data_IF_365408491511
#
_entry.id   IF_365408491511
#
_cell.length_a   1.000
_cell.length_b   1.000
_cell.length_c   1.000
_cell.angle_alpha   90.00
_cell.angle_beta   90.00
_cell.angle_gamma   90.00
#
_symmetry.space_group_name_H-M   'P 1'
#
loop_
_entity.id
_entity.type
_entity.pdbx_description
1 polymer ?
#
# COMPACT_ATOMS: atom_id res chain seq x y z
N UNK A 1 -40.67 -21.17 -6.45
CA UNK A 1 -40.31 -22.18 -5.39
C UNK A 1 -39.32 -21.74 -4.60
N UNK A 2 -38.83 -21.58 -2.99
CA UNK A 2 -37.72 -21.93 -2.58
C UNK A 2 -37.67 -23.32 -1.98
N UNK A 3 -36.41 -23.29 -2.82
CA UNK A 3 -35.51 -24.68 -1.96
C UNK A 3 -34.68 -24.34 -0.89
N UNK A 4 -35.09 -24.69 0.03
CA UNK A 4 -34.83 -25.21 1.51
C UNK A 4 -33.69 -25.89 1.35
N UNK A 5 -32.22 -25.09 0.89
CA UNK A 5 -30.85 -25.52 1.25
C UNK A 5 -30.18 -24.89 2.76
N UNK A 6 -30.38 -26.06 3.51
CA UNK A 6 -30.39 -25.62 4.76
C UNK A 6 -28.55 -24.82 4.95
N UNK A 7 -28.28 -24.24 5.26
CA UNK A 7 -27.10 -23.27 4.94
C UNK A 7 -26.59 -23.68 7.00
N UNK A 8 -25.99 -24.78 6.94
CA UNK A 8 -25.24 -25.25 8.00
C UNK A 8 -24.15 -24.30 8.32
N UNK A 9 -24.60 -23.83 9.65
CA UNK A 9 -23.67 -22.35 10.37
C UNK A 9 -22.41 -23.14 10.59
N UNK A 10 -21.12 -23.49 10.05
CA UNK A 10 -20.00 -23.91 10.84
C UNK A 10 -18.86 -22.61 11.52
N UNK A 11 -18.11 -22.68 12.21
CA UNK A 11 -17.14 -22.18 12.25
C UNK A 11 -15.82 -22.03 11.23
N UNK A 12 -15.35 -21.19 11.31
CA UNK A 12 -13.53 -21.61 10.03
C UNK A 12 -13.30 -22.29 10.37
N UNK A 13 -12.62 -22.54 11.46
CA UNK A 13 -11.77 -23.60 11.87
C UNK A 13 -12.54 -25.12 11.95
N UNK A 14 -13.58 -25.36 11.93
CA UNK A 14 -14.35 -26.31 11.66
C UNK A 14 -14.68 -27.04 10.32
N UNK A 15 -14.82 -25.77 9.74
CA UNK A 15 -14.79 -25.95 7.54
C UNK A 15 -13.55 -26.49 7.75
N UNK A 16 -11.98 -25.83 8.34
CA UNK A 16 -10.94 -26.21 7.63
C UNK A 16 -10.48 -27.71 8.03
N UNK A 17 -11.09 -28.36 9.76
CA UNK A 17 -10.75 -29.76 9.89
C UNK A 17 -11.63 -30.89 9.53
N UNK A 18 -12.93 -30.11 9.05
CA UNK A 18 -13.41 -31.54 8.23
C UNK A 18 -13.51 -31.63 6.85
N UNK A 19 -12.95 -30.44 6.19
CA UNK A 19 -12.36 -30.72 4.93
C UNK A 19 -11.24 -31.52 5.02
N UNK A 20 -10.41 -31.39 5.66
CA UNK A 20 -8.81 -31.97 6.34
C UNK A 20 -9.11 -33.32 5.85
N UNK A 21 -10.50 -33.89 6.49
CA UNK A 21 -10.33 -35.20 7.21
C UNK A 21 -11.00 -35.75 6.62
N UNK A 22 -12.04 -35.65 5.57
CA UNK A 22 -13.21 -35.88 4.53
C UNK A 22 -14.62 -35.79 5.24
N UNK A 23 -14.61 -35.27 6.09
CA UNK A 23 -16.14 -34.93 7.02
C UNK A 23 -17.02 -33.99 6.36
N UNK A 24 -17.90 -34.66 5.73
CA UNK A 24 -19.32 -33.57 5.68
C UNK A 24 -19.59 -33.01 6.88
N UNK A 25 -19.06 -31.51 6.71
CA UNK A 25 -19.93 -30.55 8.27
C UNK A 25 -21.56 -30.58 7.64
N UNK A 26 -22.34 -30.75 6.87
CA UNK A 26 -23.70 -30.69 6.69
C UNK A 26 -24.44 -31.93 7.36
N UNK A 27 -23.63 -33.27 7.37
CA UNK A 27 -23.68 -34.38 8.46
C UNK A 27 -23.67 -34.20 9.77
N UNK A 28 -22.85 -33.12 10.26
CA UNK A 28 -22.41 -32.72 12.02
C UNK A 28 -22.84 -32.21 12.50
N UNK A 29 -23.96 -32.81 13.35
CA UNK A 29 -25.07 -32.01 14.47
C UNK A 29 -23.91 -30.91 15.12
N UNK A 30 -24.25 -29.54 15.33
CA UNK A 30 -23.61 -28.60 15.64
C UNK A 30 -24.12 -28.36 17.41
N UNK A 31 -23.17 -28.52 18.01
CA UNK A 31 -23.40 -27.65 19.28
C UNK A 31 -22.98 -26.34 19.67
N UNK A 32 -22.76 -25.50 19.34
CA UNK A 32 -22.39 -24.54 19.37
C UNK A 32 -23.39 -23.85 19.41
N UNK A 33 -23.47 -22.30 19.69
CA UNK A 33 -24.60 -21.05 19.71
C UNK A 33 -25.14 -20.66 18.20
N UNK A 34 -26.71 -21.26 18.47
CA UNK A 34 -27.54 -21.24 17.44
C UNK A 34 -27.03 -22.28 16.40
N UNK A 35 -26.97 -23.34 16.71
CA UNK A 35 -26.75 -25.10 16.30
C UNK A 35 -25.59 -24.72 15.06
N UNK A 36 -24.28 -24.11 15.77
CA UNK A 36 -23.50 -23.60 14.78
C UNK A 36 -22.52 -25.51 15.11
N UNK A 37 -21.77 -25.46 13.87
CA UNK A 37 -20.99 -26.75 14.08
C UNK A 37 -19.55 -26.18 14.64
N UNK A 38 -19.23 -26.39 15.27
CA UNK A 38 -17.73 -26.22 16.43
C UNK A 38 -16.51 -27.58 15.79
N UNK A 39 -15.14 -27.26 16.60
CA UNK A 39 -14.52 -28.11 16.11
C UNK A 39 -14.50 -29.57 16.97
N UNK A 40 -15.35 -29.01 18.51
CA UNK A 40 -15.56 -30.74 19.09
C UNK A 40 -16.91 -31.47 18.33
N UNK A 41 -17.56 -30.84 17.33
CA UNK A 41 -18.82 -31.89 16.62
C UNK A 41 -17.68 -32.53 15.76
N UNK A 42 -16.66 -31.78 14.86
CA UNK A 42 -16.17 -32.48 13.76
C UNK A 42 -15.04 -33.33 14.70
N UNK A 43 -14.46 -33.19 15.40
CA UNK A 43 -13.68 -34.07 15.91
C UNK A 43 -14.12 -35.53 16.22
N UNK A 44 -15.68 -35.26 17.24
CA UNK A 44 -16.94 -36.44 17.49
C UNK A 44 -17.37 -37.08 16.52
N UNK A 45 -17.58 -36.85 14.97
CA UNK A 45 -17.82 -37.24 13.68
C UNK A 45 -16.63 -38.14 13.43
N UNK A 46 -15.04 -37.63 13.42
CA UNK A 46 -13.94 -37.82 12.98
C UNK A 46 -13.86 -39.39 13.84
N UNK A 47 -13.94 -39.21 15.10
CA UNK A 47 -13.56 -40.66 16.10
C UNK A 47 -14.75 -41.28 16.29
N UNK A 48 -16.11 -40.78 15.83
CA UNK A 48 -17.52 -41.89 15.97
C UNK A 48 -17.44 -43.02 14.68
N UNK A 49 -16.55 -42.82 13.34
CA UNK A 49 -16.41 -43.86 12.39
C UNK A 49 -17.84 -43.33 11.13
N UNK A 50 -18.54 -42.58 11.86
CA UNK A 50 -20.38 -42.44 11.20
C UNK A 50 -20.49 -41.60 10.37
N UNK A 51 -19.68 -40.85 9.45
CA UNK A 51 -20.25 -40.27 7.98
C UNK A 51 -18.58 -39.95 7.21
N UNK A 52 -18.97 -41.35 6.53
CA UNK A 52 -17.44 -41.32 5.33
C UNK A 52 -18.45 -40.91 3.83
N UNK A 53 -17.90 -39.48 3.44
CA UNK A 53 -18.30 -39.40 2.19
C UNK A 53 -18.64 -40.41 1.00
N UNK A 54 -19.84 -41.31 0.70
CA UNK A 54 -19.41 -41.60 -0.40
C UNK A 54 -18.69 -41.15 -1.50
N UNK A 55 -18.14 -42.21 -2.81
CA UNK A 55 -16.96 -41.40 -3.42
C UNK A 55 -17.20 -40.52 -4.82
N UNK A 56 -17.52 -39.16 -4.18
CA UNK A 56 -17.59 -38.10 -5.45
C UNK A 56 -16.49 -38.18 -6.46
N UNK A 57 -16.91 -38.01 -7.75
CA UNK A 57 -16.14 -38.13 -8.94
C UNK A 57 -15.02 -37.09 -8.67
N UNK A 58 -14.27 -37.46 -9.27
CA UNK A 58 -13.07 -36.55 -9.52
C UNK A 58 -13.25 -35.24 -9.81
N UNK A 59 -13.39 -34.39 -8.97
CA UNK A 59 -13.62 -33.04 -9.63
C UNK A 59 -12.13 -32.32 -9.44
N UNK A 60 -11.65 -31.85 -10.98
CA UNK A 60 -10.67 -31.74 -11.83
C UNK A 60 -10.43 -30.90 -10.74
N UNK A 61 -8.50 -30.87 -10.39
CA UNK A 61 -8.16 -29.69 -9.76
C UNK A 61 -8.74 -28.43 -10.06
N UNK A 62 -8.65 -27.83 -8.65
CA UNK A 62 -9.32 -26.43 -8.63
C UNK A 62 -8.55 -25.73 -8.99
N UNK A 63 -8.35 -24.96 -10.24
CA UNK A 63 -7.31 -24.40 -10.79
C UNK A 63 -6.67 -23.50 -10.17
N UNK A 64 -5.26 -23.53 -10.06
CA UNK A 64 -4.80 -21.72 -9.13
C UNK A 64 -5.63 -20.81 -10.01
N UNK A 65 -5.90 -19.98 -8.91
CA UNK A 65 -6.29 -18.60 -9.30
C UNK A 65 -5.80 -18.49 -10.90
N UNK A 66 -6.30 -18.23 -12.05
CA UNK A 66 -5.96 -17.80 -13.15
C UNK A 66 -5.73 -16.83 -13.01
N UNK A 67 -3.95 -16.66 -12.98
CA UNK A 67 -3.62 -15.11 -13.93
C UNK A 67 -4.48 -14.19 -14.22
N UNK A 68 -5.08 -13.09 -13.63
CA UNK A 68 -5.82 -11.94 -13.52
C UNK A 68 -5.52 -11.71 -15.23
N UNK A 69 -5.73 -11.73 -16.49
CA UNK A 69 -5.28 -11.93 -18.11
C UNK A 69 -5.29 -10.37 -18.00
N UNK A 70 -4.03 -9.86 -18.05
CA UNK A 70 -4.15 -8.40 -17.67
C UNK A 70 -4.35 -7.42 -19.50
N UNK A 71 -5.52 -7.20 -18.77
CA UNK A 71 -6.11 -6.37 -19.70
C UNK A 71 -5.26 -5.61 -20.59
N UNK A 72 -5.42 -5.77 -21.80
CA UNK A 72 -4.18 -4.62 -22.74
C UNK A 72 -5.07 -3.66 -22.77
N UNK A 73 -4.49 -1.96 -22.54
CA UNK A 73 -5.30 -1.22 -23.17
C UNK A 73 -5.90 -1.33 -24.36
N UNK A 74 -6.67 -0.40 -24.19
CA UNK A 74 -7.76 -0.17 -25.86
C UNK A 74 -6.31 0.66 -26.74
N UNK A 75 -6.55 0.86 -27.97
CA UNK A 75 -6.05 1.84 -28.70
C UNK A 75 -6.50 3.23 -28.58
N UNK A 76 -6.16 3.71 -28.93
CA UNK A 76 -7.12 5.61 -28.99
C UNK A 76 -8.10 5.71 -29.67
N UNK A 77 -8.09 4.95 -30.91
CA UNK A 77 -9.33 4.81 -32.22
C UNK A 77 -9.81 3.70 -31.03
N UNK A 78 -10.19 3.22 -30.48
CA UNK A 78 -11.46 2.16 -30.03
C UNK A 78 -11.71 3.04 -28.95
N UNK A 79 -10.79 3.84 -27.96
CA UNK A 79 -11.65 4.46 -27.01
C UNK A 79 -12.38 5.45 -27.52
N UNK A 80 -11.89 6.66 -28.87
CA UNK A 80 -12.63 7.54 -29.41
C UNK A 80 -14.08 7.31 -29.66
N UNK A 81 -14.19 6.06 -30.76
CA UNK A 81 -15.36 5.47 -30.79
C UNK A 81 -16.28 5.23 -29.73
N UNK A 82 -16.07 5.24 -28.36
CA UNK A 82 -16.98 5.10 -27.32
C UNK A 82 -18.30 6.46 -27.15
N UNK A 83 -17.64 7.68 -27.88
CA UNK A 83 -17.95 9.00 -27.89
C UNK A 83 -18.71 9.33 -28.55
N UNK A 84 -19.42 10.25 -28.74
CA UNK A 84 -20.44 10.36 -30.34
C UNK A 84 -18.91 12.09 -30.89
N UNK A 85 -19.32 12.33 -31.81
CA UNK A 85 -18.26 13.08 -32.35
C UNK A 85 -18.74 14.54 -32.56
N UNK A 86 -17.61 15.30 -31.80
CA UNK A 86 -18.22 16.52 -31.30
C UNK A 86 -18.34 16.54 -29.67
N UNK A 87 -18.35 15.52 -29.55
CA UNK A 87 -18.93 15.65 -27.90
C UNK A 87 -17.53 16.16 -26.69
N UNK A 88 -16.18 15.82 -27.35
CA UNK A 88 -14.82 16.29 -26.70
C UNK A 88 -13.80 17.07 -27.28
N UNK A 89 -13.42 17.61 -26.41
CA UNK A 89 -12.05 18.17 -26.76
C UNK A 89 -11.00 17.23 -26.59
N UNK A 90 -10.16 17.22 -27.77
CA UNK A 90 -8.86 16.68 -28.06
C UNK A 90 -7.25 17.69 -27.19
N UNK A 91 -7.54 17.36 -25.70
CA UNK A 91 -5.61 18.19 -25.51
C UNK A 91 -4.72 17.13 -25.29
N UNK A 92 -3.58 17.32 -26.16
CA UNK A 92 -2.97 16.65 -26.09
C UNK A 92 -1.63 16.54 -25.01
N UNK A 93 -1.13 14.98 -25.11
CA UNK A 93 -0.66 14.84 -23.55
C UNK A 93 0.75 15.56 -23.74
N UNK A 94 1.84 16.18 -23.33
CA UNK A 94 3.07 16.19 -23.40
C UNK A 94 3.78 15.12 -22.55
N UNK A 95 5.23 15.29 -23.03
CA UNK A 95 5.92 14.50 -22.68
C UNK A 95 5.98 14.03 -21.28
N UNK A 96 6.07 15.13 -20.13
CA UNK A 96 6.11 14.78 -18.78
C UNK A 96 4.99 14.06 -17.92
N UNK A 97 3.79 14.09 -18.86
CA UNK A 97 2.38 13.50 -18.63
C UNK A 97 2.28 11.98 -19.28
N UNK A 98 2.62 12.26 -20.09
CA UNK A 98 3.05 10.44 -20.58
C UNK A 98 3.93 9.75 -19.92
N UNK A 99 5.21 10.00 -19.45
CA UNK A 99 6.22 9.58 -18.56
C UNK A 99 5.94 9.22 -17.41
N UNK A 100 4.69 10.15 -16.38
CA UNK A 100 4.14 9.76 -15.75
C UNK A 100 3.28 8.84 -15.20
N UNK A 101 2.40 9.38 -16.33
CA UNK A 101 1.42 8.00 -16.15
C UNK A 101 2.10 6.76 -16.53
N UNK A 102 3.05 6.42 -17.78
CA UNK A 102 3.73 5.36 -17.96
C UNK A 102 4.19 4.96 -16.85
N UNK A 103 5.02 5.32 -15.59
CA UNK A 103 5.40 4.72 -14.51
C UNK A 103 5.10 4.64 -13.24
N UNK A 104 3.30 5.27 -13.18
CA UNK A 104 2.61 4.95 -12.25
C UNK A 104 1.56 3.83 -12.73
N UNK A 105 1.40 3.60 -14.20
CA UNK A 105 0.89 2.17 -14.18
C UNK A 105 1.56 1.79 -14.31
N UNK A 106 2.87 1.58 -14.30
CA UNK A 106 4.09 0.25 -13.90
C UNK A 106 3.79 -0.31 -12.68
N UNK A 107 4.44 1.12 -11.39
CA UNK A 107 4.53 1.00 -9.89
C UNK A 107 3.18 0.28 -9.79
N UNK A 108 1.88 0.31 -10.32
CA UNK A 108 0.50 0.11 -9.39
C UNK A 108 0.16 -0.99 -9.94
N UNK A 109 0.42 -1.66 -11.08
CA UNK A 109 0.45 -2.95 -11.74
C UNK A 109 1.26 -4.30 -10.88
N UNK A 110 2.88 -4.10 -11.20
CA UNK A 110 4.00 -4.64 -10.66
C UNK A 110 4.46 -5.02 -8.93
N UNK A 111 4.26 -3.49 -8.34
CA UNK A 111 4.36 -3.65 -6.82
C UNK A 111 3.23 -4.29 -6.35
N UNK A 112 3.29 -4.82 -5.40
CA UNK A 112 2.12 -5.71 -4.05
C UNK A 112 1.80 -4.41 -3.40
N UNK A 113 1.22 -3.65 -3.62
CA UNK A 113 1.10 -2.00 -2.63
C UNK A 113 -0.04 -2.38 -1.77
N UNK A 114 0.30 -2.41 -0.31
CA UNK A 114 -0.96 -2.16 0.86
C UNK A 114 -0.34 -0.91 1.86
N UNK A 115 -1.77 -0.36 2.51
CA UNK A 115 -1.72 0.75 3.28
C UNK A 115 -1.55 0.46 4.42
N UNK A 116 -0.81 1.32 5.33
CA UNK A 116 -1.08 1.73 6.97
C UNK A 116 -1.13 3.01 6.92
N UNK A 117 -1.93 3.29 8.22
CA UNK A 117 -2.46 4.43 8.59
C UNK A 117 -2.24 4.87 9.95
N UNK A 118 -1.43 6.00 10.64
CA UNK A 118 -1.51 6.03 11.71
C UNK A 118 -1.42 7.83 12.08
N UNK A 119 -2.39 8.29 12.82
CA UNK A 119 -2.36 9.77 13.73
C UNK A 119 -0.79 10.26 14.32
N UNK A 120 -0.16 11.15 14.39
CA UNK A 120 0.82 11.74 14.82
C UNK A 120 0.63 13.25 15.37
N UNK A 121 0.69 13.54 16.92
CA UNK A 121 0.20 14.67 17.62
C UNK A 121 1.97 15.12 16.90
N UNK A 122 1.47 16.66 16.85
CA UNK A 122 1.86 17.30 16.15
C UNK A 122 2.80 19.04 17.58
N UNK A 123 2.08 18.98 18.91
CA UNK A 123 1.82 20.14 19.52
C UNK A 123 3.42 19.79 19.79
N UNK A 124 4.44 19.16 20.23
CA UNK A 124 5.79 19.41 20.64
C UNK A 124 6.39 19.73 19.73
N UNK A 125 6.61 19.30 18.24
CA UNK A 125 7.36 18.97 17.50
C UNK A 125 6.96 21.14 17.13
N UNK A 126 5.38 21.33 16.74
CA UNK A 126 5.12 22.78 16.83
C UNK A 126 6.04 23.74 17.29
N UNK A 127 5.86 23.40 18.67
CA UNK A 127 6.57 24.51 19.88
C UNK A 127 7.82 24.49 19.57
N UNK A 128 8.76 23.18 19.55
CA UNK A 128 10.35 23.18 19.22
C UNK A 128 10.65 23.98 17.49
N UNK A 129 9.86 23.55 16.68
CA UNK A 129 10.07 24.56 15.38
C UNK A 129 10.25 26.38 15.85
N UNK A 130 8.51 26.26 16.47
CA UNK A 130 9.04 28.31 16.66
C UNK A 130 10.21 28.48 17.89
N UNK A 131 10.78 27.46 18.50
CA UNK A 131 11.75 28.36 19.57
C UNK A 131 13.14 27.89 18.47
N UNK A 132 13.69 27.43 17.43
CA UNK A 132 14.51 26.68 16.63
C UNK A 132 14.67 28.05 15.52
N UNK A 133 13.29 28.55 15.00
CA UNK A 133 13.49 29.49 14.09
C UNK A 133 13.48 30.67 15.00
N UNK A 134 13.14 30.98 15.89
CA UNK A 134 13.44 32.05 17.22
C UNK A 134 15.16 31.95 17.31
N UNK A 135 15.39 31.03 17.43
CA UNK A 135 16.90 31.08 17.92
C UNK A 135 17.47 31.39 16.14
N UNK A 136 17.37 31.48 14.89
CA UNK A 136 17.54 31.31 13.76
C UNK A 136 19.23 32.93 13.37
N UNK A 137 20.50 32.45 14.04
CA UNK A 137 20.75 33.86 13.16
C UNK A 137 20.46 34.88 12.10
N UNK A 138 20.42 35.72 12.05
CA UNK A 138 20.11 36.55 11.00
C UNK A 138 21.44 36.63 10.36
N UNK A 139 21.39 36.97 9.23
CA UNK A 139 22.60 37.54 7.97
C UNK A 139 21.84 38.51 7.28
N UNK A 140 22.79 39.42 6.63
CA UNK A 140 22.66 40.05 5.61
C UNK A 140 22.98 40.16 4.80
N UNK A 141 21.64 40.18 3.96
CA UNK A 141 21.55 39.61 2.52
C UNK A 141 21.48 41.07 1.83
N UNK A 142 21.75 41.18 0.20
CA UNK A 142 21.39 41.70 -1.02
C UNK A 142 20.11 42.48 -0.98
N UNK A 143 19.10 41.59 -0.19
CA UNK A 143 17.59 41.94 0.00
C UNK A 143 17.32 42.25 1.35
N UNK A 144 18.08 42.92 2.04
CA UNK A 144 18.07 43.22 4.09
C UNK A 144 18.74 41.70 4.74
N UNK A 145 17.82 42.11 6.16
CA UNK A 145 18.43 41.22 7.03
C UNK A 145 17.11 39.89 6.63
N UNK A 146 17.87 38.42 6.71
CA UNK A 146 16.62 37.49 6.80
C UNK A 146 17.60 36.03 7.40
N UNK A 147 16.64 35.41 8.55
CA UNK A 147 17.47 34.79 8.76
C UNK A 147 17.68 33.64 8.35
N UNK A 148 18.80 32.68 8.70
CA UNK A 148 19.98 31.92 7.85
C UNK A 148 19.32 30.76 7.09
N UNK A 149 18.42 30.32 8.40
CA UNK A 149 17.07 29.58 7.81
C UNK A 149 15.92 29.79 8.20
N UNK A 150 14.85 29.37 8.29
CA UNK A 150 13.19 28.56 8.50
C UNK A 150 12.92 27.51 8.04
N UNK A 151 12.96 27.20 9.01
CA UNK A 151 12.34 25.44 9.19
C UNK A 151 10.64 25.32 9.44
N UNK A 152 10.51 24.63 8.31
CA UNK A 152 8.74 24.44 8.03
C UNK A 152 8.57 23.04 8.80
N UNK A 153 7.68 22.55 8.86
CA UNK A 153 7.35 21.27 9.11
C UNK A 153 7.20 20.14 8.75
N UNK A 154 8.08 20.13 6.88
CA UNK A 154 8.26 19.45 6.04
C UNK A 154 9.67 19.30 6.61
N UNK A 155 10.66 20.36 6.31
CA UNK A 155 12.08 19.78 6.84
C UNK A 155 12.23 18.62 8.17
N UNK A 156 11.60 19.21 9.29
CA UNK A 156 11.42 17.80 10.20
C UNK A 156 10.98 16.69 9.56
N UNK A 157 9.92 17.04 9.43
CA UNK A 157 9.36 15.15 8.37
C UNK A 157 10.24 14.44 8.01
N UNK A 158 11.18 15.18 7.01
CA UNK A 158 12.04 14.76 6.13
C UNK A 158 13.07 14.32 6.33
N UNK A 159 13.58 14.74 8.40
CA UNK A 159 14.29 14.40 8.53
C UNK A 159 14.02 13.17 10.12
N UNK A 160 13.17 13.16 10.23
CA UNK A 160 12.41 12.29 10.92
C UNK A 160 12.23 11.14 10.22
N UNK A 161 12.07 10.88 9.07
CA UNK A 161 11.78 9.82 7.87
C UNK A 161 13.20 8.91 7.59
N UNK A 162 14.13 10.00 7.25
CA UNK A 162 15.68 9.54 6.93
C UNK A 162 16.38 8.79 8.34
N UNK A 163 15.76 9.61 9.61
CA UNK A 163 16.05 8.76 10.64
C UNK A 163 15.38 6.99 10.74
N UNK A 164 14.42 7.35 10.61
CA UNK A 164 13.66 6.01 10.58
C UNK A 164 13.82 5.31 9.65
N UNK A 165 14.05 5.37 8.41
CA UNK A 165 14.97 4.96 7.53
C UNK A 165 16.00 3.85 7.71
N UNK A 166 17.23 4.78 8.31
CA UNK A 166 18.00 4.31 9.10
C UNK A 166 17.90 3.25 10.09
N UNK A 167 16.99 3.55 11.17
CA UNK A 167 16.49 2.77 12.44
C UNK A 167 16.17 1.29 11.89
N UNK A 168 14.86 1.60 10.61
CA UNK A 168 14.68 0.19 9.88
C UNK A 168 15.36 -0.35 8.64
N UNK A 169 15.72 -0.69 8.21
CA UNK A 169 16.99 -0.73 7.00
C UNK A 169 16.22 -1.61 6.17
N UNK A 170 15.46 -2.36 6.13
CA UNK A 170 14.38 -3.40 5.70
C UNK A 170 13.16 -2.36 4.99
N UNK A 171 12.95 -1.27 5.49
CA UNK A 171 12.05 0.09 4.99
C UNK A 171 12.61 0.82 3.97
N UNK A 172 14.31 0.59 4.06
CA UNK A 172 14.65 1.95 3.39
C UNK A 172 15.85 0.48 2.14
N UNK A 173 15.13 0.04 1.57
CA UNK A 173 15.41 -1.22 0.33
C UNK A 173 14.82 -1.16 -1.09
N UNK A 174 15.41 -1.78 -2.21
CA UNK A 174 15.16 -1.39 -3.31
C UNK A 174 15.02 -3.09 -3.85
N UNK A 175 13.92 -3.32 -4.80
CA UNK A 175 13.90 -4.66 -5.11
C UNK A 175 14.39 -4.70 -6.20
N UNK A 176 15.60 -5.74 -6.48
CA UNK A 176 15.56 -6.18 -8.02
C UNK A 176 15.81 -7.61 -8.36
N UNK A 177 15.66 -8.35 -9.48
CA UNK A 177 15.21 -9.53 -10.02
C UNK A 177 16.19 -10.63 -9.18
N UNK A 178 17.43 -10.26 -8.64
CA UNK A 178 18.67 -10.74 -7.98
C UNK A 178 18.67 -10.84 -6.32
N UNK A 179 18.21 -9.70 -5.92
CA UNK A 179 18.55 -9.49 -4.81
C UNK A 179 17.96 -8.10 -3.98
N UNK A 180 17.89 -7.82 -3.25
CA UNK A 180 17.21 -7.01 -2.00
C UNK A 180 18.62 -6.10 -1.74
N UNK A 181 18.64 -5.08 -2.58
CA UNK A 181 19.75 -3.63 -2.31
C UNK A 181 19.10 -3.38 -0.77
N UNK A 182 19.72 -3.21 0.32
CA UNK A 182 19.43 -2.56 1.32
C UNK A 182 20.71 -1.34 1.33
N UNK A 183 19.88 -0.01 1.73
CA UNK A 183 20.78 0.73 1.93
C UNK A 183 21.54 1.86 2.93
N UNK A 184 22.49 2.25 2.60
CA UNK A 184 23.54 2.48 3.97
C UNK A 184 23.45 4.05 4.44
N UNK A 185 22.45 4.65 3.52
CA UNK A 185 22.19 5.76 3.80
C UNK A 185 20.85 6.84 3.36
N UNK A 186 20.04 7.43 3.91
CA UNK A 186 18.86 7.96 3.15
C UNK A 186 18.37 9.20 2.75
N UNK A 187 18.20 8.72 1.29
CA UNK A 187 18.12 9.96 0.30
C UNK A 187 16.67 10.12 0.48
N UNK A 188 15.69 11.26 0.75
CA UNK A 188 14.00 11.46 0.53
C UNK A 188 13.60 12.19 -0.21
N UNK A 189 13.36 11.68 -1.24
CA UNK A 189 12.57 12.75 -2.50
C UNK A 189 11.56 12.97 -1.84
N UNK A 190 10.86 14.76 -2.58
CA UNK A 190 9.71 15.47 -1.77
C UNK A 190 9.09 15.63 -2.89
N UNK A 191 7.71 15.67 -3.62
CA UNK A 191 7.23 15.05 -4.39
C UNK A 191 6.40 16.98 -4.57
N UNK A 192 6.50 17.48 -5.33
CA UNK A 192 6.35 19.37 -5.11
C UNK A 192 4.95 19.19 -6.53
N UNK A 193 4.51 20.05 -6.32
CA UNK A 193 3.09 19.81 -7.55
C UNK A 193 3.83 21.73 -8.14
N UNK A 194 3.54 21.51 -9.14
CA UNK A 194 3.88 22.83 -10.19
C UNK A 194 2.78 22.89 -11.28
N UNK A 195 2.31 23.57 -11.81
CA UNK A 195 0.95 23.88 -12.95
C UNK A 195 1.76 23.27 -14.00
N UNK A 196 0.79 22.19 -14.26
CA UNK A 196 0.79 20.79 -15.12
C UNK A 196 2.05 20.25 -15.03
N UNK A 197 2.77 19.82 -13.49
CA UNK A 197 2.99 18.56 -13.50
C UNK A 197 3.37 18.59 -11.92
N UNK A 198 4.40 17.55 -11.87
CA UNK A 198 4.82 16.89 -10.55
C UNK A 198 6.77 17.65 -10.54
N UNK A 199 7.37 17.68 -9.39
CA UNK A 199 8.81 17.85 -9.73
C UNK A 199 9.29 17.07 -8.36
N UNK A 200 10.11 16.36 -8.30
CA UNK A 200 10.74 15.45 -7.10
C UNK A 200 12.10 15.92 -6.93
N UNK A 201 12.59 17.03 -6.64
CA UNK A 201 13.77 17.37 -5.07
C UNK A 201 14.09 16.36 -4.64
N UNK A 202 15.56 15.54 -4.42
CA UNK A 202 16.14 14.69 -3.51
C UNK A 202 17.15 15.40 -2.74
N UNK A 203 16.52 15.41 -1.40
CA UNK A 203 17.51 15.23 -0.16
C UNK A 203 18.20 14.49 0.13
N UNK A 204 20.03 14.24 -0.39
CA UNK A 204 20.54 13.22 -0.49
C UNK A 204 21.21 13.28 0.74
N UNK A 205 21.42 11.80 1.33
CA UNK A 205 22.02 11.88 2.66
C UNK A 205 20.98 12.67 3.71
N UNK A 206 20.36 12.96 4.03
CA UNK A 206 19.23 12.95 4.84
C UNK A 206 19.22 12.96 6.48
N UNK A 207 19.79 11.60 6.63
CA UNK A 207 20.34 11.18 7.80
C UNK A 207 21.32 11.72 8.54
N UNK A 208 22.58 12.31 7.88
CA UNK A 208 23.66 12.53 7.81
C UNK A 208 23.36 14.43 8.18
N UNK A 209 22.39 14.98 7.07
CA UNK A 209 22.22 16.01 7.23
C UNK A 209 21.71 16.80 8.89
N UNK A 210 21.50 18.35 9.07
CA UNK A 210 21.08 19.00 10.03
C UNK A 210 19.69 19.45 9.40
N UNK A 211 18.94 19.95 10.55
CA UNK A 211 17.53 20.46 9.95
C UNK A 211 17.65 21.78 8.83
N UNK A 212 18.71 23.06 9.13
CA UNK A 212 19.21 24.06 8.76
C UNK A 212 19.51 23.77 7.12
N UNK A 213 20.23 22.60 6.96
CA UNK A 213 20.94 22.20 5.73
C UNK A 213 19.65 21.59 5.05
N UNK A 214 19.15 20.98 5.80
CA UNK A 214 17.61 20.73 4.57
C UNK A 214 17.09 21.00 4.40
N UNK A 215 16.42 22.23 5.31
CA UNK A 215 15.73 23.47 4.87
C UNK A 215 16.12 24.47 4.11
N UNK A 216 17.38 24.34 3.87
CA UNK A 216 17.63 25.50 2.53
C UNK A 216 17.90 24.29 1.41
N UNK A 217 18.39 23.20 1.10
CA UNK A 217 18.15 22.50 -0.21
C UNK A 217 16.94 22.14 -0.22
N UNK A 218 15.88 22.23 0.44
CA UNK A 218 14.74 21.91 0.17
C UNK A 218 13.76 23.49 -0.66
N UNK A 219 14.61 24.53 -0.37
CA UNK A 219 14.01 26.12 -1.06
C UNK A 219 14.79 26.13 -2.19
N UNK A 220 16.11 25.52 -2.63
CA UNK A 220 17.00 25.72 -3.97
C UNK A 220 16.19 24.84 -5.16
#
# INVERSE_FOLDING_TARGET
GHASGERVFASPLARRIAREAGVDVSAVSGSGPHGRVVKADVDAAISGGGAKAAPAAKAAPAGAPAPAVALKPMSDDQVLKLFAEGSYELVPHDNMRKTIARRLVEATTTIPHFYLTLDCELDTLLALRTQINAAAPVKKTDKGEAPAYKLSVNDMVIKAMAMALMAVPDANASWTESAMVKHKHADVGVAVSIPGGLITPIIRRADEKTLSVISNEMKD
#
